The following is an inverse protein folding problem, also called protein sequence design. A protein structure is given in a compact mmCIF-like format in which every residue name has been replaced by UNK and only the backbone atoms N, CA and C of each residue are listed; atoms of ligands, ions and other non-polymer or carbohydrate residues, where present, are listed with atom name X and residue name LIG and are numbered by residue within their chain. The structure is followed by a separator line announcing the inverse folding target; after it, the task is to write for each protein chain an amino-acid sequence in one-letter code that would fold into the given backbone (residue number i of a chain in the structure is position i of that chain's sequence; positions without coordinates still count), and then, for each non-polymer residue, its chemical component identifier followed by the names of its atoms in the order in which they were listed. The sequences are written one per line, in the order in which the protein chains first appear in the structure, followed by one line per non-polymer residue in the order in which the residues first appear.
data_IF_968088253511
#
_entry.id   IF_968088253511
#
_cell.length_a   1.000
_cell.length_b   1.000
_cell.length_c   1.000
_cell.angle_alpha   90.00
_cell.angle_beta   90.00
_cell.angle_gamma   90.00
#
_symmetry.space_group_name_H-M   'P 1'
#
loop_
_entity.id
_entity.type
_entity.pdbx_description
1 polymer ?
#
# COMPACT_ATOMS: atom_id res chain seq x y z
N UNK A 1 -42.45 -20.46 24.80
CA UNK A 1 -41.07 -20.36 23.33
C UNK A 1 -42.15 -19.21 22.87
N UNK A 2 -41.99 -18.18 23.53
CA UNK A 2 -43.08 -16.44 23.27
C UNK A 2 -42.01 -15.71 22.67
N UNK A 3 -42.74 -15.39 21.55
CA UNK A 3 -41.76 -14.30 20.33
C UNK A 3 -42.62 -13.08 20.44
N UNK A 4 -41.48 -12.14 19.78
CA UNK A 4 -42.08 -10.84 19.79
C UNK A 4 -41.83 -9.59 20.53
N UNK A 5 -41.34 -8.41 20.01
CA UNK A 5 -40.73 -7.84 19.29
C UNK A 5 -40.35 -6.46 19.95
N UNK A 6 -39.61 -5.43 19.15
CA UNK A 6 -39.67 -3.70 19.60
C UNK A 6 -38.48 -3.54 20.55
N UNK A 7 -37.53 -2.77 20.05
CA UNK A 7 -36.55 -1.47 19.95
C UNK A 7 -37.13 -0.54 20.26
N UNK A 8 -36.23 0.58 20.74
CA UNK A 8 -35.99 2.14 20.29
C UNK A 8 -35.56 2.82 21.74
N UNK A 9 -34.26 3.68 21.53
CA UNK A 9 -34.39 4.80 21.99
C UNK A 9 -32.72 5.59 21.91
N UNK A 10 -31.77 5.61 21.62
CA UNK A 10 -31.87 6.99 20.81
C UNK A 10 -31.48 8.20 22.45
N UNK A 11 -29.86 7.75 22.19
CA UNK A 11 -28.93 8.34 22.94
C UNK A 11 -28.39 9.53 22.40
N UNK A 12 -29.69 10.87 22.54
CA UNK A 12 -29.16 11.64 22.04
C UNK A 12 -28.03 12.96 22.77
N UNK A 13 -27.05 13.42 22.42
CA UNK A 13 -25.67 14.40 23.25
C UNK A 13 -25.08 15.22 22.44
N UNK A 14 -26.11 16.39 22.59
CA UNK A 14 -25.96 17.54 21.77
C UNK A 14 -24.15 18.04 22.48
N UNK A 15 -23.77 18.42 21.86
CA UNK A 15 -21.94 19.10 22.35
C UNK A 15 -21.38 19.51 21.14
N UNK A 16 -21.54 20.73 20.77
CA UNK A 16 -20.65 21.35 20.33
C UNK A 16 -19.21 21.84 20.29
N UNK A 17 -18.79 21.73 19.44
CA UNK A 17 -17.26 21.76 19.28
C UNK A 17 -16.23 21.94 18.00
N UNK A 18 -16.97 23.25 17.52
CA UNK A 18 -16.12 23.76 16.46
C UNK A 18 -14.56 24.52 16.90
N UNK A 19 -13.92 23.18 16.26
CA UNK A 19 -12.63 23.39 16.30
C UNK A 19 -11.97 23.44 15.17
N UNK A 20 -12.07 25.16 14.77
CA UNK A 20 -11.16 25.65 13.73
C UNK A 20 -9.62 25.45 14.24
N UNK A 21 -9.29 24.57 13.96
CA UNK A 21 -7.75 24.69 14.36
C UNK A 21 -6.91 25.03 13.00
N UNK A 22 -6.81 26.33 12.81
CA UNK A 22 -5.84 26.59 11.23
C UNK A 22 -4.50 26.13 12.31
N UNK A 23 -3.71 25.43 11.24
CA UNK A 23 -2.33 25.10 11.81
C UNK A 23 -1.40 24.32 10.77
N UNK A 24 -0.62 25.15 10.21
CA UNK A 24 0.33 24.86 9.21
C UNK A 24 -0.03 24.25 8.11
N UNK A 25 0.05 24.98 6.83
CA UNK A 25 -0.02 25.06 5.30
C UNK A 25 2.05 24.16 5.29
N UNK A 26 1.63 22.81 5.46
CA UNK A 26 2.61 22.61 5.25
C UNK A 26 2.55 21.71 4.06
N UNK A 27 2.19 22.48 3.00
CA UNK A 27 2.09 21.89 1.21
C UNK A 27 3.61 22.29 0.67
N UNK A 28 3.55 21.25 -0.63
CA UNK A 28 4.97 21.31 -1.58
C UNK A 28 6.17 21.39 -0.44
N UNK A 29 6.46 19.63 -0.47
CA UNK A 29 7.65 19.07 -1.29
C UNK A 29 7.46 17.26 -0.76
N UNK A 30 6.82 16.91 -0.24
CA UNK A 30 7.06 15.22 0.22
C UNK A 30 6.20 14.66 -0.82
N UNK A 31 5.08 15.12 -1.38
CA UNK A 31 4.15 14.62 -2.39
C UNK A 31 4.77 13.25 -3.35
N UNK A 32 6.48 13.92 -3.65
CA UNK A 32 6.79 13.51 -4.81
C UNK A 32 7.38 11.83 -4.57
N UNK A 33 8.24 11.57 -3.52
CA UNK A 33 9.09 10.45 -2.93
C UNK A 33 7.61 9.29 -2.72
N UNK A 34 6.82 9.67 -1.89
CA UNK A 34 6.04 8.45 -1.47
C UNK A 34 5.15 8.24 -2.81
N UNK A 35 4.76 8.88 -3.75
CA UNK A 35 4.26 8.54 -4.75
C UNK A 35 5.00 7.78 -6.10
N UNK A 36 6.15 7.58 -5.81
CA UNK A 36 7.48 6.80 -6.63
C UNK A 36 7.38 5.30 -5.67
N UNK A 37 7.31 5.73 -4.58
CA UNK A 37 7.16 4.75 -3.68
C UNK A 37 6.11 3.71 -3.87
N UNK A 38 5.35 4.44 -3.47
CA UNK A 38 3.57 3.62 -3.82
C UNK A 38 3.59 2.94 -5.10
N UNK A 39 4.06 3.71 -5.91
CA UNK A 39 3.99 2.70 -7.49
C UNK A 39 5.28 1.88 -7.94
N UNK A 40 6.11 1.80 -7.13
CA UNK A 40 7.21 0.92 -6.77
C UNK A 40 6.44 -0.35 -6.57
N UNK A 41 6.09 -0.09 -4.87
CA UNK A 41 5.33 -1.33 -4.28
C UNK A 41 4.23 -2.11 -5.13
N UNK A 42 3.66 -1.38 -5.72
CA UNK A 42 2.28 -1.65 -6.83
C UNK A 42 2.98 -2.91 -7.92
N UNK A 43 3.72 -2.00 -8.31
CA UNK A 43 5.05 -3.32 -9.35
C UNK A 43 5.68 -4.21 -9.01
N UNK A 44 5.98 -4.08 -7.38
CA UNK A 44 6.63 -5.05 -7.03
C UNK A 44 5.65 -6.50 -6.52
N UNK A 45 4.61 -6.09 -6.25
CA UNK A 45 3.03 -6.75 -5.85
C UNK A 45 2.35 -7.47 -6.75
N UNK A 46 2.64 -6.87 -7.88
CA UNK A 46 1.87 -7.26 -9.28
C UNK A 46 2.77 -8.55 -9.72
N UNK A 47 4.13 -7.72 -10.07
CA UNK A 47 5.29 -9.07 -10.43
C UNK A 47 5.64 -10.43 -9.82
N UNK A 48 4.91 -9.84 -8.18
CA UNK A 48 5.55 -11.05 -7.44
C UNK A 48 3.78 -12.10 -7.75
N UNK A 49 2.31 -11.27 -7.54
CA UNK A 49 1.82 -12.26 -8.45
C UNK A 49 1.58 -12.89 -9.77
N UNK A 50 2.43 -12.47 -10.80
CA UNK A 50 2.69 -13.13 -11.70
C UNK A 50 4.10 -14.09 -11.91
N UNK A 51 5.28 -13.91 -11.04
CA UNK A 51 5.56 -14.62 -10.37
C UNK A 51 5.13 -15.95 -10.04
N UNK A 52 4.17 -15.82 -8.62
CA UNK A 52 3.58 -16.86 -8.34
C UNK A 52 3.04 -18.08 -9.47
N UNK A 53 2.25 -17.23 -10.65
CA UNK A 53 1.46 -17.73 -11.14
C UNK A 53 1.90 -18.36 -12.36
N UNK A 54 3.52 -18.21 -12.87
CA UNK A 54 4.34 -18.48 -13.62
C UNK A 54 4.95 -19.96 -13.11
N UNK A 55 4.97 -19.97 -12.00
CA UNK A 55 5.49 -21.04 -10.88
C UNK A 55 4.68 -21.98 -10.89
N UNK A 56 3.62 -21.78 -10.95
CA UNK A 56 1.93 -22.54 -10.80
C UNK A 56 2.58 -23.24 -12.03
N UNK A 57 2.06 -22.52 -13.39
CA UNK A 57 2.33 -23.30 -14.74
C UNK A 57 3.17 -24.21 -15.12
N UNK A 58 4.35 -23.55 -14.62
CA UNK A 58 5.64 -24.47 -15.05
C UNK A 58 6.30 -25.71 -14.00
N UNK A 59 5.61 -25.42 -12.61
CA UNK A 59 5.89 -26.46 -11.85
C UNK A 59 7.30 -26.28 -11.62
N UNK A 60 8.41 -25.33 -11.98
CA UNK A 60 9.32 -25.07 -12.08
C UNK A 60 9.79 -23.92 -11.45
N UNK A 61 10.68 -23.83 -10.43
CA UNK A 61 11.82 -22.64 -10.24
C UNK A 61 12.57 -22.15 -11.28
N UNK A 62 13.00 -23.01 -12.24
CA UNK A 62 14.04 -23.16 -13.11
C UNK A 62 13.86 -22.70 -14.43
N UNK A 63 12.31 -22.66 -14.59
CA UNK A 63 12.15 -22.30 -15.88
C UNK A 63 12.46 -21.12 -16.23
N UNK A 64 12.67 -20.86 -18.24
CA UNK A 64 13.09 -19.06 -18.25
C UNK A 64 12.40 -18.38 -17.63
N UNK A 65 10.76 -19.04 -18.12
CA UNK A 65 9.87 -17.88 -18.36
C UNK A 65 9.62 -17.19 -16.41
N UNK A 66 9.87 -17.65 -15.68
CA UNK A 66 10.04 -17.84 -13.74
C UNK A 66 11.54 -16.95 -13.50
N UNK A 67 12.28 -17.34 -14.01
CA UNK A 67 13.47 -16.36 -13.89
C UNK A 67 13.54 -15.61 -14.70
N UNK A 68 12.74 -15.07 -15.64
CA UNK A 68 12.90 -14.01 -16.32
C UNK A 68 12.05 -13.01 -15.50
N UNK A 69 10.86 -13.20 -14.90
CA UNK A 69 10.42 -12.24 -14.16
C UNK A 69 10.81 -12.23 -12.79
N UNK A 70 11.18 -13.76 -12.04
CA UNK A 70 12.16 -12.82 -10.66
C UNK A 70 13.49 -11.74 -11.23
N UNK A 71 13.59 -12.03 -11.97
CA UNK A 71 14.89 -10.72 -12.75
C UNK A 71 14.36 -9.38 -12.61
N UNK A 72 12.97 -9.47 -13.13
CA UNK A 72 12.26 -8.21 -12.97
C UNK A 72 12.08 -7.88 -11.95
N UNK A 73 11.77 -8.55 -11.10
CA UNK A 73 11.26 -8.35 -9.71
C UNK A 73 12.26 -7.61 -8.59
N UNK A 74 13.67 -8.55 -8.95
CA UNK A 74 14.67 -7.78 -8.15
C UNK A 74 15.24 -6.30 -8.84
N UNK A 75 15.38 -6.15 -9.93
CA UNK A 75 15.29 -5.26 -10.38
C UNK A 75 14.21 -3.78 -9.73
N UNK A 76 13.17 -4.27 -9.70
CA UNK A 76 11.97 -2.97 -8.96
C UNK A 76 12.34 -3.56 -7.41
N UNK A 77 12.48 -4.06 -7.10
CA UNK A 77 13.03 -4.13 -5.48
C UNK A 77 14.03 -3.39 -4.88
N UNK A 78 15.24 -3.38 -6.12
CA UNK A 78 16.62 -2.75 -5.98
C UNK A 78 16.58 -1.61 -6.16
N UNK A 79 15.35 -0.96 -7.19
CA UNK A 79 14.95 0.23 -7.25
C UNK A 79 14.04 1.00 -5.98
N UNK A 80 13.04 0.27 -5.73
CA UNK A 80 12.59 0.73 -4.15
C UNK A 80 13.23 0.75 -3.59
N UNK A 81 14.10 0.18 -2.68
CA UNK A 81 15.53 0.26 -1.50
C UNK A 81 16.04 1.63 -1.61
N UNK A 82 16.49 1.75 -3.52
CA UNK A 82 17.25 2.75 -3.16
C UNK A 82 16.65 3.89 -3.59
N UNK A 83 15.36 3.87 -3.67
CA UNK A 83 14.67 5.33 -3.14
C UNK A 83 14.07 5.41 -1.66
N UNK A 84 14.12 4.30 -1.13
CA UNK A 84 13.73 4.56 0.34
C UNK A 84 15.32 4.86 1.34
N UNK A 85 16.52 4.18 0.78
CA UNK A 85 17.50 4.52 1.16
C UNK A 85 18.07 6.04 0.85
N UNK A 86 17.56 6.41 -0.29
CA UNK A 86 17.84 8.20 -0.70
C UNK A 86 17.08 9.26 0.02
N UNK A 87 16.16 8.55 0.64
CA UNK A 87 14.94 9.60 1.36
C UNK A 87 15.81 9.77 2.78
N UNK A 88 16.55 9.05 3.10
CA UNK A 88 17.19 8.75 4.64
C UNK A 88 18.34 9.50 4.46
N UNK A 89 18.97 9.68 4.03
CA UNK A 89 20.60 10.18 3.93
C UNK A 89 19.94 11.80 3.81
N UNK A 90 19.29 12.59 3.32
CA UNK A 90 18.63 13.83 3.17
C UNK A 90 18.13 14.42 4.40
N UNK A 91 18.34 13.72 5.73
CA UNK A 91 17.43 14.17 6.90
C UNK A 91 19.01 14.56 7.90
#
# INVERSE_FOLDING_TARGET
MDAAEHNTTANEFAGAHVISSSSDRSDANVGGFYSSDFRLSEEIDRLRSIMTDMFLKEASLTADSVIHISRQLDIKINEYMAHSVRGKQAR
#
